data_IF_822837134156
#
_entry.id   IF_822837134156
#
_cell.length_a   1.000
_cell.length_b   1.000
_cell.length_c   1.000
_cell.angle_alpha   90.00
_cell.angle_beta   90.00
_cell.angle_gamma   90.00
#
_symmetry.space_group_name_H-M   'P 1'
#
loop_
_entity.id
_entity.type
_entity.pdbx_description
1 polymer ?
#
# COMPACT_ATOMS: atom_id res chain seq x y z
N UNK A 1 -39.77 -4.39 46.61
CA UNK A 1 -38.08 -4.29 46.48
C UNK A 1 -37.58 -5.85 45.55
N UNK A 2 -37.64 -5.52 44.69
CA UNK A 2 -37.24 -6.60 43.65
C UNK A 2 -35.17 -6.54 43.79
N UNK A 3 -34.81 -6.95 44.24
CA UNK A 3 -33.32 -7.22 43.79
C UNK A 3 -32.81 -7.87 42.89
N UNK A 4 -32.72 -7.25 41.80
CA UNK A 4 -31.72 -8.12 40.37
C UNK A 4 -30.66 -8.43 40.75
N UNK A 5 -30.59 -10.40 40.60
CA UNK A 5 -29.86 -10.67 40.79
C UNK A 5 -28.56 -10.38 39.62
N UNK A 6 -27.45 -10.12 39.88
CA UNK A 6 -26.18 -10.02 39.27
C UNK A 6 -25.16 -11.00 39.02
N UNK A 7 -25.58 -12.06 37.61
CA UNK A 7 -24.88 -13.29 37.45
C UNK A 7 -23.91 -12.20 36.64
N UNK A 8 -22.51 -13.17 36.84
CA UNK A 8 -21.18 -12.91 36.43
C UNK A 8 -20.85 -13.04 35.10
N UNK A 9 -21.05 -12.61 34.19
CA UNK A 9 -21.23 -12.47 32.80
C UNK A 9 -19.41 -12.99 32.53
N UNK A 10 -18.98 -13.76 32.03
CA UNK A 10 -17.27 -13.20 31.48
C UNK A 10 -17.36 -12.37 30.28
N UNK A 11 -16.37 -12.31 30.37
CA UNK A 11 -16.58 -10.75 28.99
C UNK A 11 -16.20 -11.63 27.71
N UNK A 12 -16.21 -13.04 27.39
CA UNK A 12 -15.97 -14.31 26.70
C UNK A 12 -17.75 -14.04 25.87
N UNK A 13 -18.53 -14.52 27.22
CA UNK A 13 -19.86 -14.43 27.12
C UNK A 13 -20.71 -13.66 26.46
N UNK A 14 -20.35 -12.20 26.90
CA UNK A 14 -20.64 -10.83 26.80
C UNK A 14 -20.43 -10.85 24.71
N UNK A 15 -19.38 -10.82 24.37
CA UNK A 15 -18.56 -10.79 22.76
C UNK A 15 -19.65 -11.86 22.36
N UNK A 16 -19.76 -12.79 23.04
CA UNK A 16 -20.42 -13.89 21.77
C UNK A 16 -21.67 -13.55 21.73
N UNK A 17 -22.51 -13.00 22.86
CA UNK A 17 -23.92 -12.70 22.63
C UNK A 17 -23.97 -11.41 21.63
N UNK A 18 -23.05 -10.36 21.98
CA UNK A 18 -23.45 -9.03 21.75
C UNK A 18 -22.57 -9.12 19.90
N UNK A 19 -21.97 -10.25 19.19
CA UNK A 19 -21.74 -9.98 17.84
C UNK A 19 -22.51 -9.94 17.11
N UNK A 20 -24.14 -10.55 17.24
CA UNK A 20 -24.61 -10.88 16.37
C UNK A 20 -25.88 -9.70 15.91
N UNK A 21 -25.19 -8.60 16.27
CA UNK A 21 -26.55 -7.43 16.74
C UNK A 21 -25.58 -6.47 15.40
N UNK A 22 -24.36 -6.58 15.38
CA UNK A 22 -23.33 -5.47 15.15
C UNK A 22 -23.32 -6.23 13.26
N UNK A 23 -23.99 -7.15 13.16
CA UNK A 23 -23.91 -7.81 11.23
C UNK A 23 -25.10 -6.76 11.11
N UNK A 24 -26.58 -6.86 11.40
CA UNK A 24 -27.35 -6.45 11.22
C UNK A 24 -27.32 -5.18 11.07
N UNK A 25 -26.83 -3.94 11.95
CA UNK A 25 -26.36 -2.77 11.76
C UNK A 25 -25.73 -2.26 10.27
N UNK A 26 -24.88 -3.01 10.29
CA UNK A 26 -23.65 -2.90 8.99
C UNK A 26 -24.26 -3.21 7.87
N UNK A 27 -25.31 -4.00 7.52
CA UNK A 27 -26.14 -4.61 6.70
C UNK A 27 -27.47 -3.92 6.18
N UNK A 28 -27.61 -3.03 7.28
CA UNK A 28 -28.84 -1.75 7.17
C UNK A 28 -28.35 -0.61 6.73
N UNK A 29 -26.94 -0.16 7.28
CA UNK A 29 -25.88 0.86 6.93
C UNK A 29 -25.68 0.71 5.18
N UNK A 30 -25.23 -0.63 4.96
CA UNK A 30 -24.88 -0.92 3.37
C UNK A 30 -26.40 -0.68 2.57
N UNK A 31 -27.42 -0.89 2.74
CA UNK A 31 -28.49 -0.94 2.32
C UNK A 31 -28.66 0.41 1.98
N UNK A 32 -28.89 1.41 3.19
CA UNK A 32 -29.28 2.80 2.60
C UNK A 32 -27.81 3.38 1.74
N UNK A 33 -26.72 3.31 1.74
CA UNK A 33 -25.48 3.42 0.55
C UNK A 33 -26.30 3.45 -0.63
N UNK A 34 -27.03 2.04 -0.69
CA UNK A 34 -27.34 1.62 -2.32
C UNK A 34 -28.42 2.63 -2.49
N UNK A 35 -29.23 2.66 -1.55
CA UNK A 35 -30.53 3.42 -1.96
C UNK A 35 -30.14 4.95 -2.38
N UNK A 36 -28.95 5.41 -1.85
CA UNK A 36 -28.17 6.71 -1.99
C UNK A 36 -27.58 6.58 -3.74
N UNK A 37 -27.11 5.51 -4.09
CA UNK A 37 -26.70 5.69 -5.47
C UNK A 37 -27.52 5.04 -6.44
N UNK A 38 -28.88 5.23 -6.27
CA UNK A 38 -30.03 4.82 -7.41
C UNK A 38 -30.56 6.00 -7.26
N UNK A 39 -29.77 7.53 -7.19
CA UNK A 39 -29.98 8.81 -8.09
C UNK A 39 -29.63 8.21 -9.36
N UNK A 40 -30.60 8.97 -10.57
CA UNK A 40 -30.20 8.78 -12.22
C UNK A 40 -29.17 9.82 -12.20
N UNK A 41 -27.80 9.28 -12.78
CA UNK A 41 -27.03 9.83 -13.22
C UNK A 41 -27.62 11.01 -13.46
N UNK A 42 -27.14 12.03 -13.07
CA UNK A 42 -27.08 13.52 -13.92
C UNK A 42 -26.46 13.48 -15.55
N UNK A 43 -27.19 13.84 -16.79
CA UNK A 43 -26.71 13.68 -17.69
C UNK A 43 -25.07 15.49 -17.92
N UNK A 44 -24.23 14.43 -18.25
CA UNK A 44 -23.13 15.51 -18.05
C UNK A 44 -23.24 16.76 -19.35
N UNK A 45 -23.80 17.74 -18.73
CA UNK A 45 -24.02 18.83 -19.66
C UNK A 45 -23.15 19.12 -20.14
N UNK A 46 -21.69 19.71 -19.89
CA UNK A 46 -20.96 20.04 -20.32
C UNK A 46 -19.64 18.88 -20.59
N UNK A 47 -19.24 19.48 -21.97
CA UNK A 47 -18.07 18.60 -22.37
C UNK A 47 -17.15 18.66 -21.19
N UNK A 48 -15.92 17.55 -20.97
CA UNK A 48 -14.98 16.98 -19.88
C UNK A 48 -14.00 17.56 -20.55
N UNK A 49 -13.38 18.45 -20.18
CA UNK A 49 -12.25 18.88 -20.68
C UNK A 49 -11.40 18.59 -19.66
N UNK A 50 -10.22 17.53 -20.33
CA UNK A 50 -8.92 16.91 -19.87
C UNK A 50 -7.32 18.23 -20.11
N UNK A 51 -7.28 18.98 -18.91
CA UNK A 51 -5.89 19.28 -18.98
C UNK A 51 -4.83 18.36 -18.49
N UNK A 52 -3.42 18.44 -19.17
CA UNK A 52 -2.61 18.24 -18.33
C UNK A 52 -1.93 18.71 -17.56
N UNK A 53 -2.62 20.27 -17.18
CA UNK A 53 -1.92 21.38 -16.19
C UNK A 53 -1.74 20.40 -14.63
N UNK A 54 -1.13 20.60 -13.77
CA UNK A 54 -1.07 20.33 -12.58
C UNK A 54 -2.20 20.38 -11.41
N UNK A 55 -2.82 19.27 -11.07
CA UNK A 55 -4.22 19.53 -10.30
C UNK A 55 -3.57 19.76 -8.89
N UNK A 56 -4.44 20.87 -8.16
CA UNK A 56 -4.12 20.77 -6.85
C UNK A 56 -4.64 19.55 -5.80
N UNK A 57 -3.74 18.95 -5.17
CA UNK A 57 -4.81 17.64 -4.35
C UNK A 57 -5.45 18.37 -3.87
N UNK A 58 -6.51 17.66 -3.19
CA UNK A 58 -7.14 17.78 -2.14
C UNK A 58 -6.91 17.74 -0.57
N UNK A 59 -5.71 17.80 -0.23
CA UNK A 59 -4.90 18.02 1.07
C UNK A 59 -3.65 18.50 0.90
N UNK A 60 -3.22 18.72 1.76
CA UNK A 60 -1.35 18.46 2.26
C UNK A 60 -0.37 17.41 2.13
N UNK A 61 -0.08 17.13 1.34
CA UNK A 61 0.74 15.59 1.24
C UNK A 61 1.38 15.42 2.11
N UNK A 62 1.05 13.99 2.76
CA UNK A 62 1.78 13.58 3.47
C UNK A 62 2.72 12.21 3.16
N UNK A 63 3.73 11.57 3.68
CA UNK A 63 4.35 10.69 3.23
C UNK A 63 3.80 9.61 4.23
N UNK A 64 3.23 8.95 3.47
CA UNK A 64 2.60 7.64 4.25
C UNK A 64 3.31 6.24 4.27
N UNK A 65 4.27 6.31 3.29
CA UNK A 65 5.33 4.77 3.52
C UNK A 65 6.22 5.55 2.45
N UNK A 66 7.71 4.94 2.93
CA UNK A 66 9.03 4.60 2.24
C UNK A 66 9.61 3.21 1.42
N UNK A 67 9.43 3.24 0.43
CA UNK A 67 9.62 1.98 -0.09
C UNK A 67 11.16 1.88 -0.50
N UNK A 68 11.48 0.94 0.21
CA UNK A 68 13.27 1.27 0.00
C UNK A 68 13.30 -0.22 -1.08
N UNK A 69 13.26 -0.07 -2.61
CA UNK A 69 13.84 -1.27 -3.53
C UNK A 69 15.41 -1.82 -3.56
N UNK A 70 15.63 -2.44 -2.63
CA UNK A 70 17.00 -3.23 -3.37
C UNK A 70 17.29 -4.47 -4.29
N UNK A 71 17.99 -3.97 -5.38
CA UNK A 71 17.79 -4.59 -6.27
C UNK A 71 18.81 -5.07 -6.92
N UNK A 72 19.09 -6.46 -6.10
CA UNK A 72 20.51 -7.24 -6.95
C UNK A 72 20.66 -7.11 -8.99
N UNK A 73 21.61 -6.75 -8.74
CA UNK A 73 21.67 -6.54 -10.33
C UNK A 73 22.30 -5.79 -10.80
N UNK A 74 22.16 -4.16 -10.56
CA UNK A 74 22.51 -3.21 -10.92
C UNK A 74 24.38 -3.40 -11.20
N UNK A 75 24.45 -2.34 -12.05
CA UNK A 75 25.95 -2.23 -11.93
C UNK A 75 26.38 -1.86 -10.79
N UNK A 76 27.39 -2.09 -9.88
CA UNK A 76 28.21 -0.92 -8.70
C UNK A 76 28.21 -0.17 -9.10
N UNK A 77 27.97 1.33 -8.34
CA UNK A 77 28.21 2.43 -7.99
C UNK A 77 29.77 2.91 -8.62
N UNK A 78 30.22 1.99 -8.71
CA UNK A 78 32.01 2.00 -8.68
C UNK A 78 32.33 1.29 -9.83
N UNK A 79 31.59 0.79 -10.88
CA UNK A 79 31.36 0.73 -12.26
C UNK A 79 30.72 1.00 -13.65
N UNK A 80 29.65 2.55 -13.21
CA UNK A 80 28.97 3.03 -13.55
C UNK A 80 29.70 3.93 -14.87
N UNK A 81 30.63 5.39 -14.02
CA UNK A 81 31.11 5.94 -14.84
C UNK A 81 32.55 6.57 -14.29
N UNK A 82 33.33 5.24 -14.14
CA UNK A 82 34.73 5.41 -13.80
C UNK A 82 35.66 4.73 -15.13
N UNK A 83 35.87 5.34 -16.35
CA UNK A 83 36.85 4.58 -16.90
C UNK A 83 38.21 3.91 -16.47
N UNK A 84 38.31 2.39 -16.62
CA UNK A 84 39.06 1.62 -15.90
C UNK A 84 40.06 0.85 -17.21
N UNK A 85 40.89 1.98 -17.49
CA UNK A 85 42.07 1.61 -18.69
C UNK A 85 43.18 0.50 -18.50
N UNK A 86 43.31 0.27 -17.27
CA UNK A 86 43.89 -1.44 -16.82
C UNK A 86 43.15 -2.17 -17.13
N UNK A 87 41.89 -1.95 -16.96
CA UNK A 87 40.76 -3.34 -16.82
C UNK A 87 41.06 -3.17 -18.55
N UNK A 88 40.72 -2.47 -19.19
CA UNK A 88 40.53 -2.36 -20.74
C UNK A 88 41.97 -3.10 -21.52
N UNK A 89 42.98 -2.69 -21.18
CA UNK A 89 44.24 -3.03 -21.47
C UNK A 89 44.12 -4.66 -20.78
N UNK A 90 44.00 -5.51 -20.28
CA UNK A 90 43.85 -6.65 -20.15
C UNK A 90 42.79 -7.45 -20.13
N UNK A 91 41.56 -7.45 -20.95
CA UNK A 91 41.06 -7.25 -21.51
C UNK A 91 40.87 -8.81 -22.18
N UNK A 92 40.54 -9.92 -22.24
CA UNK A 92 40.98 -10.72 -22.81
C UNK A 92 42.17 -11.13 -23.15
N UNK A 93 42.87 -11.08 -22.09
CA UNK A 93 43.96 -11.73 -21.60
C UNK A 93 43.96 -13.09 -20.63
N UNK A 94 44.90 -14.00 -20.78
CA UNK A 94 45.20 -14.93 -19.77
C UNK A 94 45.50 -14.58 -18.51
N UNK A 95 45.26 -14.90 -17.70
CA UNK A 95 45.53 -14.31 -15.70
C UNK A 95 47.21 -14.98 -15.58
N UNK A 96 47.85 -14.07 -15.83
CA UNK A 96 49.78 -14.16 -15.50
C UNK A 96 50.11 -15.29 -14.20
N UNK A 97 49.30 -15.19 -13.17
CA UNK A 97 49.58 -15.52 -11.96
C UNK A 97 48.80 -16.93 -11.64
N UNK A 98 49.44 -17.67 -10.50
CA UNK A 98 48.61 -18.58 -9.89
C UNK A 98 47.39 -18.14 -8.75
N UNK A 99 46.32 -19.13 -9.33
CA UNK A 99 44.92 -18.18 -8.13
C UNK A 99 45.42 -18.71 -6.60
N UNK A 100 45.63 -18.35 -6.13
CA UNK A 100 45.50 -19.09 -4.30
C UNK A 100 43.83 -18.96 -4.36
N UNK A 101 43.60 -20.17 -4.01
CA UNK A 101 42.31 -20.68 -2.92
C UNK A 101 42.29 -20.91 -1.58
N UNK A 102 41.96 -19.38 -0.57
CA UNK A 102 42.17 -20.17 0.82
C UNK A 102 40.64 -20.12 1.32
#
# INVERSE_FOLDING_TARGET
>A
MTSFSSVPHSRRHFLASGSLGLGSLATAWLAQQEQLKAAPARPELEPTHFDTLPKRPVGEPRAQAMISLWMQGGPSHIDLFDPKPVMAKWHMKAFPGKIKYD
#
